data_IF_228063780289
#
_entry.id   IF_228063780289
#
_cell.length_a   1.000
_cell.length_b   1.000
_cell.length_c   1.000
_cell.angle_alpha   90.00
_cell.angle_beta   90.00
_cell.angle_gamma   90.00
#
_symmetry.space_group_name_H-M   'P 1'
#
loop_
_entity.id
_entity.type
_entity.pdbx_description
1 polymer ?
#
# COMPACT_ATOMS: atom_id res chain seq x y z
N UNK A 1 29.41 -24.95 1.40
CA UNK A 1 29.37 -23.26 1.82
C UNK A 1 28.32 -22.50 0.76
N UNK A 2 26.97 -23.50 0.51
CA UNK A 2 25.52 -22.89 -0.32
C UNK A 2 24.94 -21.78 0.17
N UNK A 3 25.80 -20.56 -0.27
CA UNK A 3 24.94 -19.27 0.24
C UNK A 3 23.38 -19.44 -0.20
N UNK A 4 22.85 -18.93 0.84
CA UNK A 4 21.18 -18.68 0.20
C UNK A 4 21.39 -17.44 -0.85
N UNK A 5 20.76 -18.09 -2.11
CA UNK A 5 20.13 -17.28 -3.02
C UNK A 5 18.93 -16.27 -2.26
N UNK A 6 19.24 -14.90 -2.12
CA UNK A 6 18.27 -14.13 -1.93
C UNK A 6 17.14 -14.43 -3.15
N UNK A 7 16.16 -15.01 -2.88
CA UNK A 7 15.48 -15.12 -3.99
C UNK A 7 14.93 -13.41 -3.78
N UNK A 8 14.44 -13.12 -5.25
CA UNK A 8 14.07 -11.90 -5.79
C UNK A 8 12.77 -11.47 -5.60
N UNK A 9 12.44 -10.53 -4.65
CA UNK A 9 11.10 -9.93 -4.53
C UNK A 9 10.16 -9.94 -5.74
N UNK A 10 8.82 -10.04 -5.52
CA UNK A 10 8.13 -9.73 -6.52
C UNK A 10 7.94 -8.41 -7.55
N UNK A 11 8.10 -7.53 -6.64
CA UNK A 11 7.93 -5.80 -6.93
C UNK A 11 9.55 -5.76 -7.87
N UNK A 12 10.48 -6.65 -7.66
CA UNK A 12 11.85 -6.17 -8.65
C UNK A 12 11.61 -6.48 -10.18
N UNK A 13 10.81 -6.15 -10.77
CA UNK A 13 10.47 -6.51 -12.20
C UNK A 13 11.56 -5.66 -13.46
N UNK A 14 12.43 -4.83 -13.00
CA UNK A 14 13.79 -4.20 -13.19
C UNK A 14 14.49 -5.18 -14.79
N UNK A 15 14.51 -4.85 -15.53
CA UNK A 15 15.05 -5.56 -16.63
C UNK A 15 14.57 -7.08 -17.22
N UNK A 16 13.43 -7.53 -16.63
CA UNK A 16 12.54 -8.34 -17.34
C UNK A 16 11.95 -7.69 -18.70
N UNK A 17 11.05 -9.13 -19.34
CA UNK A 17 10.35 -8.54 -21.19
C UNK A 17 9.37 -7.66 -20.22
N UNK A 18 8.84 -6.66 -20.90
CA UNK A 18 7.49 -5.78 -20.69
C UNK A 18 6.56 -5.99 -21.91
N UNK A 19 5.33 -5.55 -21.70
CA UNK A 19 4.68 -5.16 -23.49
C UNK A 19 4.48 -3.91 -23.27
N UNK A 20 4.14 -3.09 -24.09
CA UNK A 20 4.11 -1.51 -24.60
C UNK A 20 3.50 -0.97 -23.78
N UNK A 21 3.61 0.19 -23.58
CA UNK A 21 3.37 1.22 -22.09
C UNK A 21 2.08 2.24 -22.94
N UNK A 22 1.04 1.59 -22.04
CA UNK A 22 0.05 2.52 -21.87
C UNK A 22 0.22 3.72 -21.59
N UNK A 23 0.20 4.98 -22.25
CA UNK A 23 0.52 6.54 -22.05
C UNK A 23 -0.30 7.54 -21.69
N UNK A 24 -1.60 6.77 -21.61
CA UNK A 24 -2.58 7.79 -21.20
C UNK A 24 -2.74 8.14 -19.91
N UNK A 25 -3.71 9.33 -20.00
CA UNK A 25 -3.27 9.91 -18.36
C UNK A 25 -4.55 9.24 -17.83
N UNK A 26 -3.75 9.00 -16.30
CA UNK A 26 -5.47 8.52 -15.04
C UNK A 26 -5.74 9.10 -14.67
N UNK A 27 -7.18 9.44 -14.73
CA UNK A 27 -7.85 10.53 -13.98
C UNK A 27 -7.81 9.88 -12.64
N UNK A 28 -7.87 10.36 -11.56
CA UNK A 28 -7.75 10.12 -9.91
C UNK A 28 -8.76 10.29 -9.61
N UNK A 29 -9.50 9.16 -9.24
CA UNK A 29 -10.55 9.18 -8.19
C UNK A 29 -10.64 10.03 -6.98
N UNK A 30 -11.79 10.36 -6.51
CA UNK A 30 -11.77 11.00 -5.36
C UNK A 30 -11.09 10.55 -3.97
N UNK A 31 -11.34 9.05 -3.76
CA UNK A 31 -10.81 8.23 -2.88
C UNK A 31 -9.51 7.80 -2.84
N UNK A 32 -8.72 7.66 -4.04
CA UNK A 32 -7.27 7.90 -4.01
C UNK A 32 -6.40 8.92 -3.96
N UNK A 33 -6.99 10.36 -4.52
CA UNK A 33 -6.21 11.58 -3.69
C UNK A 33 -6.53 11.57 -2.18
N UNK A 34 -7.24 10.75 -1.59
CA UNK A 34 -7.50 10.95 0.11
C UNK A 34 -6.37 9.73 0.42
N UNK A 35 -6.41 8.43 -0.21
CA UNK A 35 -5.47 7.48 0.45
C UNK A 35 -3.80 8.15 0.10
N UNK A 36 -3.90 9.25 -0.96
CA UNK A 36 -2.53 9.69 -1.01
C UNK A 36 -2.43 10.68 0.06
N UNK A 37 -2.92 11.80 0.38
CA UNK A 37 -3.39 12.69 1.12
C UNK A 37 -3.01 12.15 2.72
N UNK A 38 -3.47 10.62 2.96
CA UNK A 38 -3.80 9.84 3.95
C UNK A 38 -2.05 9.58 4.12
N UNK A 39 -1.66 8.90 3.12
CA UNK A 39 -0.04 8.82 2.93
C UNK A 39 0.60 10.26 3.99
N UNK A 40 0.84 10.92 3.05
CA UNK A 40 1.65 12.06 3.56
C UNK A 40 1.51 12.65 4.51
N UNK A 41 0.71 12.16 5.16
CA UNK A 41 -0.16 12.89 6.59
C UNK A 41 0.89 12.31 8.16
N UNK A 42 0.60 10.19 7.54
CA UNK A 42 1.21 9.73 8.20
C UNK A 42 2.73 9.63 7.75
N UNK A 43 3.30 10.00 7.20
CA UNK A 43 4.57 10.04 6.80
C UNK A 43 5.11 11.65 7.47
N UNK A 44 4.52 12.49 7.76
CA UNK A 44 4.60 13.65 8.92
C UNK A 44 5.14 14.44 7.68
N UNK A 45 5.18 14.52 6.64
CA UNK A 45 5.28 15.61 5.47
C UNK A 45 4.81 17.14 5.73
N UNK A 46 3.68 17.27 6.32
CA UNK A 46 2.81 18.25 6.58
C UNK A 46 3.37 18.63 8.37
N UNK A 47 4.44 18.47 9.02
CA UNK A 47 4.51 19.17 10.22
C UNK A 47 3.73 18.07 11.17
N UNK A 48 2.84 17.36 10.83
CA UNK A 48 2.77 16.19 11.76
C UNK A 48 3.70 15.60 12.65
N UNK A 49 3.43 14.54 13.27
CA UNK A 49 4.11 13.43 13.76
C UNK A 49 4.32 12.54 13.02
N UNK A 50 5.50 12.22 12.34
CA UNK A 50 5.78 10.78 11.72
C UNK A 50 5.21 9.81 11.71
N UNK A 51 4.11 9.14 11.71
CA UNK A 51 3.62 7.43 12.28
C UNK A 51 4.09 6.42 11.91
N UNK A 52 4.41 6.56 10.25
CA UNK A 52 4.77 5.68 9.37
C UNK A 52 6.06 6.04 8.63
N UNK A 53 7.17 5.24 8.41
CA UNK A 53 8.09 5.55 7.28
C UNK A 53 7.76 5.54 5.97
N UNK A 54 8.34 5.34 4.98
CA UNK A 54 8.38 5.09 3.35
C UNK A 54 8.46 3.75 3.58
N UNK A 55 10.01 3.02 4.09
CA UNK A 55 9.93 1.96 4.07
C UNK A 55 8.89 0.86 4.55
N UNK A 56 8.41 1.32 5.81
CA UNK A 56 7.81 0.44 6.10
C UNK A 56 6.32 0.22 5.34
N UNK A 57 6.07 1.37 4.67
CA UNK A 57 5.20 1.39 3.84
C UNK A 57 5.46 0.44 2.09
N UNK A 58 6.41 0.96 1.96
CA UNK A 58 6.96 -0.13 0.48
C UNK A 58 7.16 -1.70 1.02
N UNK A 59 7.89 -2.11 2.02
CA UNK A 59 7.94 -3.10 2.65
C UNK A 59 6.43 -4.15 2.63
N UNK A 60 5.60 -3.23 3.30
CA UNK A 60 3.90 -4.04 3.49
C UNK A 60 3.79 -4.34 1.56
N UNK A 61 3.79 -3.05 0.40
CA UNK A 61 3.19 -3.59 -0.38
C UNK A 61 4.34 -4.40 -1.23
N UNK A 62 5.58 -4.72 -0.76
CA UNK A 62 6.40 -5.40 -1.52
C UNK A 62 6.39 -6.95 -1.36
N UNK A 63 5.76 -6.99 -0.29
CA UNK A 63 5.13 -8.24 0.88
C UNK A 63 3.62 -8.75 -0.25
N UNK A 64 2.94 -8.36 -1.03
CA UNK A 64 1.91 -8.42 -1.38
C UNK A 64 1.85 -10.24 -2.60
N UNK A 65 1.32 -11.31 -2.04
CA UNK A 65 1.60 -11.85 -3.19
C UNK A 65 1.45 -11.68 -4.97
N UNK A 66 2.22 -12.53 -5.39
CA UNK A 66 2.06 -12.15 -7.03
C UNK A 66 0.66 -11.66 -7.47
N UNK A 67 -0.18 -12.37 -6.99
CA UNK A 67 -1.56 -12.59 -7.39
C UNK A 67 -2.08 -11.16 -7.28
N UNK A 68 -1.83 -10.79 -6.17
CA UNK A 68 -2.29 -9.46 -5.18
C UNK A 68 -1.74 -8.13 -6.05
N UNK A 69 -0.29 -8.63 -6.09
CA UNK A 69 0.39 -7.66 -6.65
C UNK A 69 0.42 -6.96 -8.30
N UNK A 70 -0.54 -8.30 -8.88
CA UNK A 70 -0.51 -8.13 -10.30
C UNK A 70 -2.03 -7.26 -10.62
N UNK A 71 -2.75 -7.87 -9.58
CA UNK A 71 -4.41 -7.27 -9.77
C UNK A 71 -4.79 -5.63 -9.35
N UNK A 72 -4.21 -5.83 -7.86
CA UNK A 72 -4.23 -4.59 -7.50
C UNK A 72 -3.79 -3.14 -8.20
N UNK A 73 -4.67 -2.23 -8.58
CA UNK A 73 -4.47 -1.25 -8.86
C UNK A 73 -3.19 -0.16 -7.93
N UNK A 74 -2.52 0.84 -8.08
CA UNK A 74 -1.55 1.30 -7.57
C UNK A 74 -1.78 2.12 -5.92
N UNK A 75 -3.12 2.56 -6.00
CA UNK A 75 -3.90 3.11 -4.84
C UNK A 75 -4.26 2.31 -4.12
N UNK A 76 -4.93 0.62 -4.64
CA UNK A 76 -5.33 -0.14 -3.44
C UNK A 76 -4.27 -0.78 -2.97
N UNK A 77 -2.81 -1.30 -3.30
CA UNK A 77 -1.97 -1.37 -2.55
C UNK A 77 -1.42 -0.20 -1.70
N UNK A 78 -1.45 0.95 -1.67
CA UNK A 78 -1.24 1.94 -1.02
C UNK A 78 -1.79 1.68 0.05
N UNK A 79 -3.38 1.98 0.44
CA UNK A 79 -4.13 1.39 1.74
C UNK A 79 -4.53 0.49 2.09
N UNK A 80 -4.28 -0.77 1.09
CA UNK A 80 -3.66 -1.91 1.82
C UNK A 80 -2.44 -2.01 2.65
N UNK A 81 -1.38 -1.46 2.45
CA UNK A 81 -0.44 -1.16 2.98
C UNK A 81 0.06 -0.20 4.16
N UNK A 82 -0.44 0.54 3.92
CA UNK A 82 -1.37 1.71 5.38
C UNK A 82 -1.58 0.99 5.93
N UNK A 83 -2.45 0.23 5.60
CA UNK A 83 -3.87 0.08 6.85
C UNK A 83 -2.77 -1.11 7.68
N UNK A 84 -2.32 -2.20 7.08
CA UNK A 84 -0.83 -2.94 7.61
C UNK A 84 -0.09 -2.25 8.45
N UNK A 85 0.26 -1.12 7.93
CA UNK A 85 1.56 -0.43 8.75
C UNK A 85 0.76 -0.28 10.16
N UNK A 86 -0.70 0.51 10.16
CA UNK A 86 -1.38 1.08 11.07
C UNK A 86 -1.81 0.10 12.24
N UNK A 87 -2.05 -1.22 11.64
CA UNK A 87 -2.39 -2.53 12.60
C UNK A 87 -0.81 -2.67 13.34
N UNK A 88 0.04 -2.89 12.37
CA UNK A 88 1.46 -3.39 12.73
C UNK A 88 1.51 -2.25 14.00
N UNK A 89 1.47 -1.09 13.82
CA UNK A 89 2.16 0.35 14.73
C UNK A 89 1.09 0.18 15.89
N UNK A 90 -0.21 -0.54 15.94
CA UNK A 90 -1.22 -0.11 16.51
C UNK A 90 -1.75 0.99 17.48
N UNK A 91 -1.67 1.75 16.26
CA UNK A 91 -2.51 2.98 15.91
C UNK A 91 -4.31 2.68 15.28
N UNK A 92 -4.13 1.29 15.20
CA UNK A 92 -5.78 1.03 15.13
C UNK A 92 -5.54 -1.06 15.35
N UNK A 93 -6.74 -1.32 15.68
CA UNK A 93 -7.23 -2.50 15.93
C UNK A 93 -7.37 -3.17 14.52
N UNK A 94 -7.66 -4.28 14.65
CA UNK A 94 -8.49 -5.15 13.33
C UNK A 94 -10.08 -5.06 14.20
N UNK A 95 -10.11 -5.32 15.28
CA UNK A 95 -11.84 -4.67 15.66
C UNK A 95 -12.48 -3.98 15.54
N UNK A 96 -11.66 -2.79 15.64
CA UNK A 96 -11.77 -0.80 15.17
C UNK A 96 -12.15 -1.14 13.83
N UNK A 97 -10.80 -1.74 12.91
CA UNK A 97 -11.05 -1.29 11.58
C UNK A 97 -12.00 -2.42 11.14
N UNK A 98 -13.05 -3.14 11.37
CA UNK A 98 -13.95 -4.17 11.36
C UNK A 98 -15.24 -3.54 11.08
N UNK A 99 -15.50 -2.98 12.81
CA UNK A 99 -16.15 -2.56 12.95
C UNK A 99 -16.34 -1.34 11.87
N UNK A 100 -15.74 -0.40 11.69
CA UNK A 100 -15.42 0.46 10.87
C UNK A 100 -15.93 0.76 9.28
N UNK A 101 -15.74 -0.55 8.87
CA UNK A 101 -15.94 -0.93 7.54
C UNK A 101 -17.51 -1.33 7.39
N UNK A 102 -18.01 -1.95 8.72
CA UNK A 102 -19.43 -2.12 8.65
C UNK A 102 -20.42 -1.37 8.62
N UNK A 103 -19.70 -0.19 9.87
CA UNK A 103 -20.50 1.13 10.07
C UNK A 103 -20.32 1.97 8.67
N UNK A 104 -19.28 1.92 7.48
CA UNK A 104 -18.81 2.43 6.35
C UNK A 104 -20.04 1.97 5.12
N UNK A 105 -20.42 0.74 5.68
CA UNK A 105 -21.10 -0.07 4.44
C UNK A 105 -22.67 -0.22 4.38
N UNK A 106 -23.14 0.42 5.88
CA UNK A 106 -24.24 0.47 6.15
C UNK A 106 -24.80 1.96 5.96
N UNK A 107 -23.83 2.86 5.86
CA UNK A 107 -24.28 4.31 5.08
C UNK A 107 -24.72 3.87 3.49
N UNK A 108 -24.33 2.97 2.80
CA UNK A 108 -25.11 3.05 1.48
C UNK A 108 -26.28 1.95 1.24
#
# INVERSE_FOLDING_TARGET
MGGLMLERGYHDLGGRPAGEIDRHGHEYAEWERRVDALAVLLWGLKGGPRVITVDEHRKNIEALPPEDYDKLAYYEKWIVSLTQCLLQRGVVTTGELARKMLEVQSRG
#
